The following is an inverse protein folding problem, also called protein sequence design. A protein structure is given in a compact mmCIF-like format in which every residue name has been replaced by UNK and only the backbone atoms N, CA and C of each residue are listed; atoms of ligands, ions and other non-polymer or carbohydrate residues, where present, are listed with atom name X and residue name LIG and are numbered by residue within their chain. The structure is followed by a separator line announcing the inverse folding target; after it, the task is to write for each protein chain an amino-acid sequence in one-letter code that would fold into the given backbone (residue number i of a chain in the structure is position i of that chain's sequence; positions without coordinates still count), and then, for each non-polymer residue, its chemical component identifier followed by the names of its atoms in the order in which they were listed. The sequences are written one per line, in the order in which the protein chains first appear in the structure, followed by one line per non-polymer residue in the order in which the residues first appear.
data_IF_739396463944
#
_entry.id   IF_739396463944
#
_cell.length_a   1.000
_cell.length_b   1.000
_cell.length_c   1.000
_cell.angle_alpha   90.00
_cell.angle_beta   90.00
_cell.angle_gamma   90.00
#
_symmetry.space_group_name_H-M   'P 1'
#
loop_
_entity.id
_entity.type
_entity.pdbx_description
1 polymer ?
#
# COMPACT_ATOMS: atom_id res chain seq x y z
N UNK A 1 2.22 73.62 17.29
CA UNK A 1 2.13 72.37 16.71
C UNK A 1 2.57 71.36 16.94
N UNK A 2 1.10 70.71 17.18
CA UNK A 2 1.00 69.20 18.36
C UNK A 2 1.69 68.35 17.74
N UNK A 3 2.38 67.58 17.93
CA UNK A 3 2.84 66.31 17.52
C UNK A 3 2.18 64.92 18.42
N UNK A 4 0.88 64.42 17.42
CA UNK A 4 0.67 63.23 17.69
C UNK A 4 1.71 61.76 17.50
N UNK A 5 2.43 61.15 18.48
CA UNK A 5 2.88 60.18 18.43
C UNK A 5 1.88 58.58 18.64
N UNK A 6 1.47 58.30 17.25
CA UNK A 6 0.50 57.06 17.40
C UNK A 6 1.81 55.83 18.20
N UNK A 7 1.93 55.14 19.22
CA UNK A 7 2.53 54.22 19.61
C UNK A 7 1.99 52.94 18.82
N UNK A 8 2.40 51.99 17.80
CA UNK A 8 1.80 50.80 17.09
C UNK A 8 1.97 49.80 17.98
N UNK A 9 1.21 49.09 18.64
CA UNK A 9 1.39 47.98 19.63
C UNK A 9 1.19 47.32 18.68
N UNK A 10 2.40 46.28 18.11
CA UNK A 10 2.25 44.87 17.96
C UNK A 10 2.16 43.79 18.66
N UNK A 11 1.04 43.65 18.69
CA UNK A 11 0.69 42.34 19.75
C UNK A 11 1.59 40.96 18.77
N UNK A 12 2.70 40.61 19.03
CA UNK A 12 3.17 39.30 18.47
C UNK A 12 2.61 38.39 19.13
N UNK A 13 1.35 37.63 18.81
CA UNK A 13 0.75 36.17 18.70
C UNK A 13 1.80 35.55 18.82
N UNK A 14 2.62 34.62 19.50
CA UNK A 14 3.05 33.55 19.38
C UNK A 14 1.92 32.43 18.91
N UNK A 15 1.30 32.15 17.81
CA UNK A 15 0.94 30.85 17.60
C UNK A 15 1.98 29.75 17.58
N UNK A 16 1.45 29.29 18.54
CA UNK A 16 2.11 27.56 19.45
C UNK A 16 1.45 27.02 17.66
N UNK A 17 2.43 27.07 16.97
CA UNK A 17 2.48 25.85 15.65
C UNK A 17 2.11 24.49 16.46
N UNK A 18 0.93 24.34 16.80
CA UNK A 18 0.29 22.82 16.78
C UNK A 18 0.81 21.48 15.77
N UNK A 19 1.98 20.64 16.61
CA UNK A 19 2.75 20.00 15.77
C UNK A 19 1.37 18.66 15.41
N UNK A 20 1.00 19.07 13.59
CA UNK A 20 0.03 17.93 13.21
C UNK A 20 0.36 16.52 13.71
N UNK A 21 -0.28 15.75 13.90
CA UNK A 21 -0.03 14.28 14.22
C UNK A 21 -0.31 13.72 12.79
N UNK A 22 0.61 12.76 12.37
CA UNK A 22 0.30 12.00 11.37
C UNK A 22 0.08 10.55 11.96
N UNK A 23 -0.61 9.50 11.39
CA UNK A 23 -1.16 8.26 11.43
C UNK A 23 -0.04 7.74 10.60
N UNK A 24 0.58 6.86 10.70
CA UNK A 24 1.22 6.09 10.23
C UNK A 24 0.73 4.46 10.18
N UNK A 25 0.09 3.81 9.11
CA UNK A 25 0.39 2.25 9.18
C UNK A 25 1.16 1.68 8.00
N UNK A 26 1.64 0.51 8.46
CA UNK A 26 2.49 -0.20 7.46
C UNK A 26 1.54 -1.36 7.52
N UNK A 27 1.49 -1.47 5.97
CA UNK A 27 0.58 -2.63 5.04
C UNK A 27 1.96 -3.76 4.71
N UNK A 28 2.15 -4.83 5.80
CA UNK A 28 3.19 -5.86 4.93
C UNK A 28 2.23 -6.95 4.50
N UNK A 29 2.85 -7.74 3.65
CA UNK A 29 2.68 -9.06 3.50
C UNK A 29 3.26 -9.91 1.81
N UNK A 30 2.53 -10.64 1.20
CA UNK A 30 2.90 -10.61 -0.15
C UNK A 30 1.69 -10.55 -0.81
N UNK A 31 1.56 -11.63 -1.93
CA UNK A 31 0.72 -11.48 -3.09
C UNK A 31 -0.77 -10.52 -2.90
N UNK A 32 -1.09 -11.12 -1.80
CA UNK A 32 -2.85 -10.45 -1.16
C UNK A 32 -2.62 -9.02 -1.07
N UNK A 33 -1.66 -8.87 -0.32
CA UNK A 33 -1.06 -7.33 0.39
C UNK A 33 -1.09 -6.52 -0.62
N UNK A 34 0.32 -7.09 -1.54
CA UNK A 34 0.32 -6.40 -2.79
C UNK A 34 -1.15 -5.95 -3.68
N UNK A 35 -2.16 -6.90 -3.77
CA UNK A 35 -2.99 -6.37 -4.37
C UNK A 35 -3.17 -6.90 -5.36
N UNK A 36 -3.91 -8.00 -6.17
CA UNK A 36 -4.42 -8.79 -7.68
C UNK A 36 -5.57 -7.98 -8.16
N UNK A 37 -6.25 -7.30 -7.18
CA UNK A 37 -7.76 -7.06 -7.56
C UNK A 37 -7.96 -6.11 -8.84
N UNK A 38 -8.31 -6.52 -10.01
CA UNK A 38 -8.49 -5.59 -11.23
C UNK A 38 -9.57 -4.36 -10.98
N UNK A 39 -9.06 -2.97 -11.37
CA UNK A 39 -9.81 -2.10 -11.41
C UNK A 39 -10.16 -1.56 -12.80
N UNK A 40 -9.88 -2.44 -13.36
CA UNK A 40 -10.86 -1.45 -14.69
C UNK A 40 -11.14 -3.40 -15.80
N UNK A 41 -12.13 -3.18 -16.67
CA UNK A 41 -12.16 -4.06 -17.47
C UNK A 41 -11.41 -4.07 -18.31
N UNK A 42 -10.48 -5.34 -18.69
CA UNK A 42 -9.98 -5.26 -19.99
C UNK A 42 -11.48 -6.12 -21.27
N UNK A 43 -10.73 -5.14 -22.37
CA UNK A 43 -12.20 -5.67 -23.86
C UNK A 43 -12.56 -6.42 -24.00
N UNK A 44 -11.55 -7.89 -23.69
CA UNK A 44 -11.69 -9.24 -24.21
C UNK A 44 -12.05 -9.66 -22.80
N UNK A 45 -12.61 -9.69 -21.79
CA UNK A 45 -13.16 -10.37 -20.47
C UNK A 45 -14.24 -11.25 -20.63
N UNK A 46 -13.95 -12.62 -20.47
CA UNK A 46 -14.76 -13.62 -21.04
C UNK A 46 -16.31 -13.92 -20.02
N UNK A 47 -15.70 -12.97 -19.33
CA UNK A 47 -16.97 -12.41 -17.94
C UNK A 47 -17.80 -10.97 -18.14
N UNK A 48 -17.96 -10.30 -18.79
CA UNK A 48 -17.97 -8.96 -18.94
C UNK A 48 -17.29 -8.05 -18.14
N UNK A 49 -16.48 -8.21 -17.50
CA UNK A 49 -16.06 -7.52 -16.45
C UNK A 49 -16.07 -7.39 -15.48
N UNK A 50 -17.19 -8.99 -14.66
CA UNK A 50 -17.73 -9.45 -13.40
C UNK A 50 -16.36 -9.38 -12.30
N UNK A 51 -16.72 -9.01 -11.12
CA UNK A 51 -15.57 -9.05 -10.31
C UNK A 51 -14.22 -8.16 -10.32
N UNK A 52 -14.06 -7.05 -11.29
CA UNK A 52 -13.45 -6.05 -10.99
C UNK A 52 -14.09 -4.69 -10.66
N UNK A 53 -13.13 -3.51 -10.00
CA UNK A 53 -13.61 -2.79 -8.95
C UNK A 53 -15.27 -1.69 -9.97
N UNK A 54 -14.24 -1.51 -11.36
CA UNK A 54 -15.31 -0.62 -12.06
C UNK A 54 -16.59 -1.32 -12.32
N UNK A 55 -16.84 -2.62 -12.15
CA UNK A 55 -17.65 -2.84 -12.35
C UNK A 55 -18.81 -2.82 -11.37
N UNK A 56 -18.27 -2.86 -10.27
CA UNK A 56 -18.70 -3.27 -8.78
C UNK A 56 -19.10 -1.45 -8.35
N UNK A 57 -18.87 -0.54 -8.82
CA UNK A 57 -19.36 0.74 -9.15
C UNK A 57 -20.16 1.06 -9.50
N UNK A 58 -20.92 0.13 -10.75
CA UNK A 58 -22.23 0.19 -12.01
C UNK A 58 -22.97 -1.16 -11.50
N UNK A 59 -22.69 -1.79 -10.98
CA UNK A 59 -23.38 -2.33 -11.01
C UNK A 59 -24.55 -2.46 -9.47
N UNK A 60 -26.03 -2.60 -9.72
CA UNK A 60 -26.82 -1.80 -9.47
C UNK A 60 -27.15 -2.56 -8.07
N UNK A 61 -26.56 -3.67 -7.73
CA UNK A 61 -26.45 -4.44 -6.24
C UNK A 61 -25.62 -3.80 -5.26
N UNK A 62 -24.59 -3.57 -6.00
CA UNK A 62 -23.06 -3.24 -5.35
C UNK A 62 -22.45 -1.66 -5.16
N UNK A 63 -23.58 -0.93 -6.68
CA UNK A 63 -22.78 0.52 -6.76
C UNK A 63 -23.21 1.30 -5.56
N UNK A 64 -24.36 1.08 -4.67
CA UNK A 64 -24.85 2.06 -3.53
C UNK A 64 -23.04 2.29 -2.30
N UNK A 65 -23.02 0.58 -1.97
CA UNK A 65 -21.81 0.16 -1.33
C UNK A 65 -20.73 1.01 -2.09
N UNK A 66 -19.90 1.06 -3.32
CA UNK A 66 -19.12 1.80 -3.53
C UNK A 66 -18.51 2.93 -4.26
N UNK A 67 -20.09 3.79 -4.23
CA UNK A 67 -20.69 5.13 -5.07
C UNK A 67 -19.20 6.14 -4.25
N UNK A 68 -18.67 5.80 -2.78
CA UNK A 68 -17.67 6.82 -2.52
C UNK A 68 -16.51 6.67 -3.00
N UNK A 69 -16.36 5.74 -3.99
CA UNK A 69 -15.00 5.99 -4.70
C UNK A 69 -15.02 5.88 -6.33
N UNK A 70 -16.41 7.25 -6.49
CA UNK A 70 -16.27 7.68 -7.72
C UNK A 70 -16.93 8.92 -7.53
N UNK A 71 -16.88 10.01 -8.68
CA UNK A 71 -17.58 11.17 -8.48
C UNK A 71 -18.45 11.43 -9.20
N UNK A 72 -19.27 12.36 -9.37
CA UNK A 72 -20.67 12.17 -10.55
C UNK A 72 -20.33 12.14 -11.99
N UNK A 73 -19.35 12.07 -12.35
CA UNK A 73 -19.06 11.90 -13.87
C UNK A 73 -18.26 9.93 -13.59
N UNK A 74 -18.01 9.46 -12.71
CA UNK A 74 -17.86 8.05 -12.56
C UNK A 74 -16.39 7.96 -12.73
N UNK A 75 -15.70 9.00 -12.33
CA UNK A 75 -14.38 9.26 -12.20
C UNK A 75 -13.46 8.88 -10.88
N UNK A 76 -12.83 7.99 -10.87
CA UNK A 76 -12.30 7.20 -9.14
C UNK A 76 -11.76 8.33 -8.53
N UNK A 77 -12.02 8.81 -7.56
CA UNK A 77 -11.66 9.94 -6.11
C UNK A 77 -10.29 9.74 -5.70
N UNK A 78 -9.58 10.56 -5.53
CA UNK A 78 -8.07 10.69 -4.73
C UNK A 78 -8.60 11.34 -3.46
N UNK A 79 -8.59 10.35 -2.35
CA UNK A 79 -8.35 11.15 -0.96
C UNK A 79 -7.44 12.39 -0.73
N UNK A 80 -7.42 13.49 0.03
CA UNK A 80 -6.33 14.19 0.25
C UNK A 80 -5.92 14.00 1.79
N UNK A 81 -6.54 13.44 2.53
CA UNK A 81 -6.34 13.14 4.26
C UNK A 81 -5.99 11.71 4.44
N UNK A 82 -5.63 10.81 3.04
CA UNK A 82 -4.99 9.88 3.23
C UNK A 82 -3.92 9.67 2.23
N UNK A 83 -2.75 9.48 2.79
CA UNK A 83 -1.63 9.11 1.73
C UNK A 83 -1.37 7.64 1.50
N UNK A 84 -0.68 7.56 0.22
CA UNK A 84 0.00 6.40 0.25
C UNK A 84 1.33 6.49 -0.12
N UNK A 85 2.15 5.74 0.21
CA UNK A 85 3.51 5.02 -0.55
C UNK A 85 3.80 3.69 -0.57
N UNK A 86 4.06 3.38 -2.09
CA UNK A 86 4.41 1.60 -2.27
C UNK A 86 4.80 1.66 -3.49
N UNK A 87 6.08 1.24 -3.08
CA UNK A 87 7.59 1.19 -3.78
C UNK A 87 7.55 2.92 -4.29
N UNK A 88 8.04 3.26 -5.99
CA UNK A 88 8.32 4.52 -6.02
C UNK A 88 6.90 4.95 -6.57
N UNK A 89 5.73 4.75 -6.29
CA UNK A 89 4.54 5.51 -6.31
C UNK A 89 3.80 6.12 -5.06
N UNK A 90 3.96 7.75 -5.32
CA UNK A 90 3.46 7.78 -3.85
C UNK A 90 2.27 9.56 -4.36
N UNK A 91 0.82 9.31 -3.85
CA UNK A 91 -0.07 10.38 -3.95
C UNK A 91 -1.09 10.28 -2.86
N UNK A 92 -2.15 10.40 -3.23
CA UNK A 92 -3.76 10.52 -2.23
C UNK A 92 -4.28 8.99 -2.22
N UNK A 93 -4.96 8.56 -1.55
CA UNK A 93 -5.23 7.20 -1.83
C UNK A 93 -7.02 7.50 -2.84
N UNK A 94 -6.58 6.50 -4.17
CA UNK A 94 -7.24 5.82 -5.00
C UNK A 94 -7.53 4.66 -5.08
N UNK A 95 -7.57 3.79 -6.15
CA UNK A 95 -7.57 2.27 -6.97
C UNK A 95 -6.04 2.87 -7.70
N UNK A 96 -5.06 1.85 -7.82
CA UNK A 96 -3.84 1.52 -8.66
C UNK A 96 -3.29 1.28 -7.88
N UNK A 97 -2.51 1.25 -6.51
CA UNK A 97 -2.22 1.27 -5.72
C UNK A 97 -1.33 -0.59 -5.30
N UNK A 98 -2.30 -1.21 -6.30
CA UNK A 98 -2.35 -2.97 -6.09
C UNK A 98 -0.64 -3.15 -6.73
N UNK A 99 -0.64 -4.73 -6.92
CA UNK A 99 0.57 -4.65 -7.67
C UNK A 99 1.12 -4.09 -9.44
N UNK A 100 0.24 -3.60 -9.84
CA UNK A 100 0.09 -2.48 -10.76
C UNK A 100 -0.78 -1.78 -10.76
N UNK A 101 -0.58 -0.68 -11.67
CA UNK A 101 -1.57 0.59 -11.61
C UNK A 101 -3.34 0.02 -11.85
N UNK A 102 -2.96 -0.84 -12.39
CA UNK A 102 -4.61 -1.34 -12.74
C UNK A 102 -5.18 -2.02 -11.53
N UNK A 103 -4.52 -2.08 -10.79
CA UNK A 103 -4.67 -3.29 -9.54
C UNK A 103 -4.91 -2.16 -8.43
N UNK A 104 -5.47 -2.96 -6.89
CA UNK A 104 -5.90 -2.76 -6.14
C UNK A 104 -5.80 -4.10 -5.04
N UNK A 105 -5.21 -4.01 -3.76
CA UNK A 105 -4.87 -4.67 -2.85
C UNK A 105 -6.01 -3.79 -1.37
N UNK A 106 -6.09 -4.65 -0.89
CA UNK A 106 -6.86 -4.20 0.65
C UNK A 106 -6.23 -2.44 1.09
N UNK A 107 -5.55 -2.18 0.72
CA UNK A 107 -5.09 -0.83 1.09
C UNK A 107 -6.17 0.54 0.45
N UNK A 108 -7.03 0.47 -0.40
CA UNK A 108 -8.09 1.44 -0.88
C UNK A 108 -9.23 0.84 0.17
N UNK A 109 -9.71 -0.30 0.33
CA UNK A 109 -11.09 -0.18 1.35
C UNK A 109 -10.35 0.28 2.70
N UNK A 110 -9.67 -0.57 3.60
CA UNK A 110 -8.51 0.01 4.44
C UNK A 110 -8.23 1.26 5.12
N UNK A 111 -7.49 2.44 3.64
CA UNK A 111 -7.44 3.51 4.18
C UNK A 111 -8.71 4.17 3.74
N UNK A 112 -9.66 3.71 2.92
CA UNK A 112 -11.07 4.46 3.42
C UNK A 112 -11.75 4.21 4.56
N UNK A 113 -11.32 2.99 5.38
CA UNK A 113 -12.41 3.59 6.32
C UNK A 113 -11.53 3.93 7.66
N UNK A 114 -10.35 4.07 7.87
CA UNK A 114 -9.78 4.96 8.24
C UNK A 114 -9.39 6.36 8.59
N UNK A 115 -9.44 6.67 7.34
CA UNK A 115 -9.78 8.09 6.68
C UNK A 115 -10.61 8.72 7.46
N UNK A 116 -12.01 7.94 7.16
CA UNK A 116 -13.06 8.40 7.64
C UNK A 116 -13.32 8.65 9.32
N UNK A 117 -12.74 7.46 9.69
CA UNK A 117 -12.76 7.36 11.00
C UNK A 117 -11.55 8.28 12.13
N UNK A 118 -10.71 8.50 11.45
CA UNK A 118 -9.25 9.38 12.28
C UNK A 118 -9.49 10.61 11.50
N UNK A 119 -9.56 11.49 12.68
CA UNK A 119 -9.44 13.07 12.26
C UNK A 119 -7.99 13.42 11.55
N UNK A 120 -6.91 13.05 12.06
CA UNK A 120 -5.49 13.40 11.22
C UNK A 120 -5.28 12.70 10.31
N UNK A 121 -4.63 13.16 9.61
CA UNK A 121 -3.89 12.66 8.39
C UNK A 121 -3.12 11.11 8.24
N UNK A 122 -3.78 10.02 7.42
CA UNK A 122 -2.94 9.11 7.64
C UNK A 122 -1.96 8.77 6.68
N UNK A 123 -0.97 8.04 6.61
CA UNK A 123 0.22 7.64 6.26
C UNK A 123 0.15 5.92 5.96
N UNK A 124 -0.59 5.64 4.47
CA UNK A 124 -0.19 3.97 4.50
C UNK A 124 0.83 3.91 3.42
N UNK A 125 1.85 3.02 4.61
CA UNK A 125 3.23 2.70 3.70
C UNK A 125 2.93 1.21 3.73
N UNK A 126 3.27 0.93 2.28
CA UNK A 126 3.05 -0.59 2.24
C UNK A 126 4.26 -1.46 1.44
N UNK A 127 4.71 -2.19 2.28
CA UNK A 127 5.88 -3.15 2.21
C UNK A 127 5.42 -4.69 1.96
N UNK A 128 5.28 -4.73 0.51
CA UNK A 128 4.71 -6.45 0.56
C UNK A 128 5.21 -6.83 -1.00
N UNK A 129 5.39 -7.85 -0.78
CA UNK A 129 6.24 -8.93 -2.29
C UNK A 129 5.59 -10.09 -2.72
N UNK A 130 5.46 -10.48 -3.74
CA UNK A 130 4.25 -11.59 -4.47
C UNK A 130 5.34 -12.52 -4.22
N UNK A 131 5.19 -13.91 -3.18
CA UNK A 131 5.85 -15.17 -3.66
C UNK A 131 6.65 -15.18 -2.47
N UNK A 132 6.90 -14.19 -1.02
CA UNK A 132 7.77 -14.21 -0.41
C UNK A 132 7.08 -15.09 0.90
N UNK A 133 8.07 -15.72 1.76
CA UNK A 133 7.35 -16.66 2.80
C UNK A 133 8.64 -16.09 4.33
N UNK A 134 7.97 -16.30 5.07
CA UNK A 134 8.11 -15.96 6.59
C UNK A 134 9.61 -16.97 7.09
N UNK A 135 9.29 -18.31 6.34
CA UNK A 135 9.97 -19.64 6.73
C UNK A 135 11.48 -19.34 5.91
N UNK A 136 11.57 -18.21 5.22
CA UNK A 136 13.07 -18.41 4.82
C UNK A 136 13.37 -16.39 4.17
N UNK A 137 12.25 -15.87 3.54
CA UNK A 137 12.57 -14.68 3.13
C UNK A 137 12.62 -13.47 3.81
N UNK A 138 12.02 -13.72 4.36
CA UNK A 138 12.08 -12.78 6.26
C UNK A 138 12.68 -13.46 7.04
N UNK A 139 12.89 -15.00 7.40
CA UNK A 139 13.58 -15.38 8.35
C UNK A 139 14.30 -14.25 9.39
N UNK A 140 14.41 -14.40 10.40
CA UNK A 140 15.00 -13.17 11.46
C UNK A 140 16.76 -13.64 11.31
N UNK A 141 17.39 -12.90 11.47
CA UNK A 141 18.89 -13.61 11.93
C UNK A 141 18.62 -14.15 13.23
N UNK A 142 18.12 -14.08 14.20
CA UNK A 142 17.97 -14.96 15.54
C UNK A 142 17.52 -16.26 15.05
N UNK A 143 17.32 -16.02 14.35
CA UNK A 143 16.10 -18.01 13.64
C UNK A 143 17.14 -18.91 13.22
N UNK A 144 18.62 -18.63 12.75
CA UNK A 144 19.30 -19.38 12.14
C UNK A 144 18.83 -19.82 11.23
N UNK A 145 19.69 -20.94 10.44
CA UNK A 145 19.49 -21.44 8.65
C UNK A 145 17.96 -22.11 8.81
N UNK A 146 17.07 -22.15 8.31
CA UNK A 146 15.97 -23.25 8.15
C UNK A 146 16.20 -24.84 7.89
N UNK A 147 15.44 -25.89 8.07
CA UNK A 147 15.55 -27.23 8.71
C UNK A 147 16.60 -27.32 7.01
N UNK A 148 17.74 -28.28 7.69
CA UNK A 148 18.48 -29.35 5.89
C UNK A 148 17.39 -29.70 4.99
N UNK A 149 16.39 -30.38 5.08
CA UNK A 149 15.66 -30.99 4.47
C UNK A 149 14.99 -29.89 3.24
N UNK A 150 14.54 -28.88 3.87
CA UNK A 150 13.92 -27.97 3.34
C UNK A 150 15.22 -26.83 2.57
N UNK A 151 15.74 -26.54 3.07
CA UNK A 151 17.52 -26.12 2.22
C UNK A 151 17.59 -27.21 0.88
N UNK A 152 17.56 -28.08 1.09
CA UNK A 152 18.18 -29.32 0.40
C UNK A 152 17.01 -29.40 -1.01
N UNK A 153 15.56 -29.04 -0.71
CA UNK A 153 14.48 -29.11 -1.53
C UNK A 153 14.13 -27.43 -2.10
N UNK A 154 14.68 -26.37 -1.56
CA UNK A 154 15.14 -25.57 -2.31
C UNK A 154 16.79 -25.37 -3.48
N UNK A 155 17.39 -26.27 -2.69
CA UNK A 155 18.44 -26.14 -4.03
C UNK A 155 18.13 -27.20 -5.25
N UNK A 156 17.33 -28.35 -4.52
CA UNK A 156 16.72 -29.29 -6.33
C UNK A 156 15.62 -28.31 -6.97
N UNK A 157 15.15 -27.07 -6.20
CA UNK A 157 14.26 -26.63 -7.08
C UNK A 157 15.06 -25.49 -8.27
N UNK A 158 16.32 -24.62 -7.43
CA UNK A 158 16.81 -23.85 -7.63
C UNK A 158 17.61 -24.73 -9.12
N UNK A 159 18.50 -25.61 -9.03
CA UNK A 159 18.76 -26.47 -10.48
C UNK A 159 18.22 -26.67 -11.31
N UNK A 160 16.97 -26.87 -11.58
CA UNK A 160 15.97 -27.04 -12.25
C UNK A 160 16.30 -25.54 -12.94
N UNK A 161 16.46 -24.21 -13.01
CA UNK A 161 16.24 -23.34 -13.70
C UNK A 161 18.04 -23.17 -13.77
N UNK A 162 18.81 -22.87 -12.66
CA UNK A 162 20.47 -22.89 -12.75
C UNK A 162 20.76 -24.25 -12.24
N UNK A 163 21.40 -25.03 -13.24
CA UNK A 163 22.22 -26.14 -13.00
C UNK A 163 23.38 -26.19 -11.53
N UNK A 164 24.30 -25.21 -12.29
CA UNK A 164 25.11 -25.11 -10.98
C UNK A 164 24.82 -24.65 -9.87
N UNK A 165 23.82 -24.21 -9.15
CA UNK A 165 23.84 -23.73 -8.45
C UNK A 165 24.12 -24.86 -6.96
N UNK A 166 24.12 -24.07 -6.11
CA UNK A 166 25.24 -24.64 -4.59
C UNK A 166 23.96 -24.11 -3.54
N UNK A 167 24.63 -24.94 -2.06
CA UNK A 167 23.80 -24.64 -0.99
C UNK A 167 23.87 -23.30 -0.40
N UNK A 168 25.22 -22.84 -0.93
CA UNK A 168 25.15 -21.38 -0.47
C UNK A 168 24.58 -20.56 -1.25
N UNK A 169 24.06 -20.13 -2.27
CA UNK A 169 23.27 -19.71 -2.91
C UNK A 169 21.88 -19.99 -2.40
N UNK A 170 21.19 -20.98 -2.10
CA UNK A 170 20.27 -21.00 -0.80
C UNK A 170 20.62 -20.24 0.12
N UNK A 171 21.39 -20.59 1.71
CA UNK A 171 21.53 -19.70 2.12
C UNK A 171 21.65 -18.55 2.12
N UNK A 172 22.37 -18.02 1.47
CA UNK A 172 22.18 -16.42 0.77
C UNK A 172 20.92 -15.73 0.75
N UNK A 173 19.77 -16.89 0.34
CA UNK A 173 18.42 -16.20 -0.01
C UNK A 173 17.59 -16.38 1.77
N UNK A 174 18.55 -16.70 2.22
CA UNK A 174 17.82 -16.90 3.83
C UNK A 174 17.71 -15.38 4.79
N UNK A 175 16.61 -15.41 5.16
CA UNK A 175 16.54 -13.44 5.70
C UNK A 175 16.90 -12.47 4.63
N UNK A 176 17.05 -12.44 3.47
CA UNK A 176 17.32 -11.52 2.26
C UNK A 176 16.93 -10.54 2.42
N UNK A 177 15.20 -10.56 3.37
CA UNK A 177 14.23 -9.76 3.07
C UNK A 177 13.81 -9.14 4.54
N UNK A 178 14.94 -9.47 5.58
CA UNK A 178 13.97 -8.98 6.55
C UNK A 178 14.83 -7.84 7.27
N UNK A 179 15.39 -6.85 6.22
CA UNK A 179 15.80 -5.68 6.42
C UNK A 179 14.94 -4.54 6.27
#
# INVERSE_FOLDING_TARGET
MARFSILLWCSLFATSIAHAKLKVVVLAGQSNMQGAGQVEMKENSRNGGQGTLAYLVKNEKTAKKYAHLVNKKGEWITRKDVWIRYDDRQDGLRPGFGFRNSSIGPELGFGTMVGDAINEPVLLIKTCWGGKNVMVDFRSPSGGMPPKALMERMLAGKKKREPDATMKDVEAQVGFYYR
#
